data_IF_024701280767
#
_entry.id   IF_024701280767
#
_cell.length_a   1.000
_cell.length_b   1.000
_cell.length_c   1.000
_cell.angle_alpha   90.00
_cell.angle_beta   90.00
_cell.angle_gamma   90.00
#
_symmetry.space_group_name_H-M   'P 1'
#
loop_
_entity.id
_entity.type
_entity.pdbx_description
1 polymer ?
#
# COMPACT_ATOMS: atom_id res chain seq x y z
N UNK A 1 8.80 9.26 -14.94
CA UNK A 1 10.04 10.48 -14.21
C UNK A 1 11.17 10.63 -14.52
N UNK A 2 11.45 11.20 -16.10
CA UNK A 2 12.86 11.38 -16.15
C UNK A 2 13.81 11.98 -15.05
N UNK A 3 12.92 12.89 -14.44
CA UNK A 3 13.71 13.84 -13.36
C UNK A 3 14.64 12.78 -11.88
N UNK A 4 14.80 11.60 -12.56
CA UNK A 4 15.46 10.76 -11.55
C UNK A 4 16.93 10.04 -12.05
N UNK A 5 16.68 10.57 -13.38
CA UNK A 5 18.10 9.94 -14.36
C UNK A 5 19.24 10.66 -14.21
N UNK A 6 20.56 10.07 -14.28
CA UNK A 6 21.43 10.87 -14.10
C UNK A 6 21.53 12.41 -13.73
N UNK A 7 21.18 12.23 -12.37
CA UNK A 7 21.01 14.18 -12.14
C UNK A 7 22.52 14.25 -11.39
N UNK A 8 23.00 15.44 -11.46
CA UNK A 8 24.53 15.61 -11.60
C UNK A 8 24.46 16.24 -9.81
N UNK A 9 25.26 16.25 -9.24
CA UNK A 9 25.70 15.81 -8.07
C UNK A 9 26.88 17.05 -8.01
N UNK A 10 27.80 16.32 -9.00
CA UNK A 10 28.91 17.80 -8.94
C UNK A 10 29.35 17.77 -10.50
N UNK A 11 29.75 18.59 -11.37
CA UNK A 11 29.80 18.74 -12.64
C UNK A 11 31.04 18.94 -12.85
N UNK A 12 32.05 18.38 -13.74
CA UNK A 12 33.38 18.97 -14.08
C UNK A 12 33.47 18.87 -15.76
N UNK A 13 34.43 19.60 -16.09
CA UNK A 13 34.83 19.47 -17.70
C UNK A 13 35.11 18.08 -17.68
N UNK A 14 36.10 17.33 -16.95
CA UNK A 14 36.16 16.17 -16.87
C UNK A 14 35.41 15.32 -16.88
N UNK A 15 34.74 14.52 -17.49
CA UNK A 15 33.75 13.30 -17.29
C UNK A 15 33.58 12.45 -16.26
N UNK A 16 34.91 11.95 -16.02
CA UNK A 16 35.47 11.57 -14.92
C UNK A 16 35.16 11.96 -14.10
N UNK A 17 35.21 13.15 -13.42
CA UNK A 17 35.53 14.38 -12.07
C UNK A 17 33.72 14.68 -12.46
N UNK A 18 32.72 14.41 -13.22
CA UNK A 18 31.14 14.62 -13.24
C UNK A 18 30.24 13.41 -12.52
N UNK A 19 30.33 13.66 -11.20
CA UNK A 19 29.31 12.62 -10.49
C UNK A 19 27.70 13.00 -10.67
N UNK A 20 27.06 11.91 -10.80
CA UNK A 20 25.98 11.20 -11.16
C UNK A 20 24.94 10.51 -10.16
N UNK A 21 23.76 10.79 -9.95
CA UNK A 21 23.03 10.19 -9.46
C UNK A 21 21.89 9.76 -10.13
N UNK A 22 20.88 8.35 -10.08
CA UNK A 22 19.49 7.68 -10.20
C UNK A 22 18.91 7.33 -9.06
N UNK A 23 17.87 7.45 -9.42
CA UNK A 23 16.96 6.33 -8.66
C UNK A 23 16.03 5.39 -9.32
N UNK A 24 15.85 4.37 -9.11
CA UNK A 24 15.28 3.03 -10.36
C UNK A 24 14.80 2.27 -8.79
N UNK A 25 13.62 1.52 -9.72
CA UNK A 25 12.91 1.22 -9.34
C UNK A 25 13.04 -0.10 -10.12
N UNK A 26 11.91 -1.76 -10.04
CA UNK A 26 11.67 -2.47 -11.38
C UNK A 26 10.63 -1.95 -11.97
N UNK A 27 9.80 -1.99 -13.24
CA UNK A 27 9.29 -2.00 -13.93
C UNK A 27 7.98 -3.27 -13.77
N UNK A 28 7.26 -3.01 -13.26
CA UNK A 28 6.24 -4.35 -13.09
C UNK A 28 5.63 -4.51 -13.96
N UNK A 29 5.05 -3.67 -14.87
CA UNK A 29 4.18 -3.82 -16.28
C UNK A 29 5.06 -4.50 -16.96
N UNK A 30 6.80 -4.51 -16.93
CA UNK A 30 7.23 -5.83 -18.25
C UNK A 30 7.61 -6.88 -17.27
N UNK A 31 6.54 -7.82 -18.16
CA UNK A 31 6.00 -9.10 -18.41
C UNK A 31 7.38 -10.08 -18.21
N UNK A 32 8.81 -8.97 -18.78
CA UNK A 32 10.04 -9.89 -19.13
C UNK A 32 11.08 -9.76 -17.80
N UNK A 33 10.69 -9.08 -16.73
CA UNK A 33 11.31 -8.49 -15.49
C UNK A 33 12.59 -8.09 -16.27
N UNK A 34 12.91 -7.50 -16.94
CA UNK A 34 14.45 -6.95 -17.41
C UNK A 34 14.23 -5.71 -17.42
N UNK A 35 13.12 -4.52 -17.00
CA UNK A 35 13.16 -3.00 -17.42
C UNK A 35 12.77 -2.61 -16.04
N UNK A 36 13.33 -1.01 -16.07
CA UNK A 36 13.19 -0.64 -14.93
C UNK A 36 12.75 0.21 -15.30
N UNK A 37 11.89 1.89 -14.04
CA UNK A 37 11.94 2.64 -14.31
C UNK A 37 11.97 3.90 -13.02
N UNK A 38 12.31 4.68 -13.56
CA UNK A 38 12.89 6.39 -12.22
C UNK A 38 11.93 6.30 -11.79
N UNK A 39 12.63 6.80 -10.22
CA UNK A 39 11.94 7.13 -8.87
C UNK A 39 11.63 6.13 -7.97
N UNK A 40 10.59 6.37 -6.72
CA UNK A 40 10.79 5.47 -5.84
C UNK A 40 9.60 4.35 -6.04
N UNK A 41 9.56 2.85 -5.34
CA UNK A 41 8.78 2.21 -5.74
C UNK A 41 7.78 2.45 -4.36
N UNK A 42 6.67 2.17 -4.02
CA UNK A 42 5.15 2.19 -2.90
C UNK A 42 5.71 0.41 -2.25
N UNK A 43 6.20 0.61 -0.97
CA UNK A 43 6.22 -0.23 -0.56
C UNK A 43 4.86 -1.25 0.60
N UNK A 44 4.19 -0.54 0.30
CA UNK A 44 2.89 -1.39 0.40
C UNK A 44 2.30 -2.10 -1.04
N UNK A 45 2.90 -1.97 -2.21
CA UNK A 45 2.55 -2.91 -3.21
C UNK A 45 3.20 -4.28 -2.68
N UNK A 46 3.78 -4.14 -1.93
CA UNK A 46 4.65 -5.56 -1.04
C UNK A 46 3.83 -6.18 0.06
N UNK A 47 4.07 -7.46 0.35
CA UNK A 47 3.51 -8.12 1.33
C UNK A 47 4.63 -7.85 2.48
N UNK A 48 3.95 -7.02 3.87
CA UNK A 48 4.74 -6.85 4.44
C UNK A 48 4.67 -7.64 5.98
N UNK A 49 6.18 -8.79 6.11
CA UNK A 49 6.28 -9.79 7.00
C UNK A 49 6.09 -9.46 8.44
N UNK A 50 6.04 -8.77 8.61
CA UNK A 50 6.03 -8.09 9.97
C UNK A 50 4.49 -7.85 10.70
N UNK A 51 3.78 -7.58 9.49
CA UNK A 51 2.27 -7.57 9.53
C UNK A 51 1.50 -8.72 9.38
N UNK A 52 1.72 -9.92 9.18
CA UNK A 52 1.10 -10.75 9.14
C UNK A 52 0.54 -11.67 9.83
N UNK A 53 0.60 -11.33 11.29
CA UNK A 53 0.16 -11.98 12.54
C UNK A 53 -1.37 -11.44 12.97
N UNK A 54 -1.30 -9.75 12.00
CA UNK A 54 -2.73 -9.43 11.92
C UNK A 54 -3.85 -9.94 10.96
N UNK A 55 -3.03 -10.53 10.22
CA UNK A 55 -4.04 -11.30 9.18
C UNK A 55 -5.08 -12.10 9.67
N UNK A 56 -3.96 -12.88 10.68
CA UNK A 56 -4.76 -14.28 11.90
C UNK A 56 -5.50 -13.54 12.47
N UNK A 57 -5.27 -12.41 13.14
CA UNK A 57 -6.82 -12.00 13.92
C UNK A 57 -8.11 -11.36 13.01
N UNK A 58 -8.43 -11.68 11.78
CA UNK A 58 -9.31 -10.79 10.75
C UNK A 58 -9.89 -12.05 10.01
N UNK A 59 -9.08 -13.10 10.10
CA UNK A 59 -9.42 -14.56 8.83
C UNK A 59 -8.54 -15.74 9.73
N UNK A 60 -9.03 -16.48 10.11
CA UNK A 60 -8.29 -18.13 10.41
C UNK A 60 -7.42 -18.43 8.92
N UNK A 61 -6.62 -18.74 9.42
CA UNK A 61 -4.98 -18.43 8.57
C UNK A 61 -4.62 -17.26 7.96
N UNK A 62 -5.32 -16.16 7.86
CA UNK A 62 -4.92 -15.35 7.25
C UNK A 62 -3.14 -14.67 7.15
N UNK A 63 -2.52 -14.99 7.05
CA UNK A 63 -1.47 -14.98 7.44
C UNK A 63 -0.42 -15.95 6.61
N UNK A 64 -0.84 -17.19 6.59
CA UNK A 64 -0.67 -18.31 5.99
C UNK A 64 -1.14 -18.18 4.28
N UNK A 65 -2.44 -17.62 4.27
CA UNK A 65 -2.77 -17.50 2.68
C UNK A 65 -2.18 -16.12 2.25
N UNK A 66 -2.07 -15.67 2.53
CA UNK A 66 -1.01 -13.80 2.17
C UNK A 66 -0.04 -14.94 1.79
N UNK A 67 0.33 -15.54 2.52
CA UNK A 67 2.47 -16.69 1.99
C UNK A 67 2.25 -17.32 1.09
N UNK A 68 1.08 -17.84 0.99
CA UNK A 68 0.84 -19.13 -0.30
C UNK A 68 0.74 -18.05 -1.39
N UNK A 69 0.25 -16.90 -1.50
CA UNK A 69 0.73 -16.35 -2.73
C UNK A 69 1.77 -15.99 -3.29
N UNK A 70 2.71 -16.07 -2.85
CA UNK A 70 4.24 -16.17 -3.06
C UNK A 70 4.90 -17.20 -4.19
N UNK A 71 5.32 -17.53 -4.74
CA UNK A 71 5.91 -17.98 -6.02
C UNK A 71 6.51 -19.27 -5.51
N UNK A 72 6.49 -20.52 -5.46
CA UNK A 72 7.26 -21.66 -4.79
C UNK A 72 6.69 -21.77 -3.54
N UNK A 73 5.74 -21.01 -2.62
CA UNK A 73 5.42 -21.14 -1.54
C UNK A 73 5.10 -22.55 -1.10
N UNK A 74 5.03 -23.23 0.49
CA UNK A 74 4.30 -24.12 0.84
C UNK A 74 4.00 -24.07 2.10
N UNK A 75 2.95 -24.53 2.56
CA UNK A 75 2.11 -24.65 3.61
C UNK A 75 3.25 -24.93 5.05
N UNK A 76 4.56 -25.73 4.91
CA UNK A 76 5.33 -25.93 5.84
C UNK A 76 6.67 -24.51 6.42
N UNK A 77 6.67 -24.14 4.71
CA UNK A 77 7.14 -22.93 4.79
C UNK A 77 6.67 -21.45 5.39
N UNK A 78 5.15 -21.64 5.20
CA UNK A 78 4.62 -20.53 5.64
C UNK A 78 4.24 -20.34 7.17
N UNK A 79 4.05 -21.44 7.72
CA UNK A 79 4.11 -21.92 8.75
C UNK A 79 5.42 -21.43 10.03
N UNK A 80 6.15 -22.33 9.37
CA UNK A 80 7.26 -21.97 10.06
C UNK A 80 7.85 -20.34 9.76
N UNK A 81 7.14 -19.71 8.88
CA UNK A 81 7.91 -18.34 8.88
C UNK A 81 6.90 -17.74 9.94
N UNK A 82 5.68 -17.92 10.50
CA UNK A 82 4.49 -17.26 10.93
C UNK A 82 5.37 -17.27 12.35
N UNK A 83 5.48 -19.16 12.83
CA UNK A 83 5.88 -19.67 13.80
C UNK A 83 7.33 -18.78 14.18
N UNK A 84 8.16 -18.76 13.22
CA UNK A 84 9.02 -17.61 13.65
C UNK A 84 9.14 -15.85 14.05
N UNK A 85 7.86 -15.61 13.73
CA UNK A 85 7.13 -14.05 14.08
C UNK A 85 6.41 -13.90 15.33
N UNK A 86 5.81 -15.08 15.62
CA UNK A 86 4.94 -14.59 17.02
C UNK A 86 5.52 -14.71 17.95
N UNK A 87 5.40 -14.66 19.07
CA UNK A 87 5.68 -14.57 20.76
C UNK A 87 5.54 -15.93 21.48
N UNK A 88 4.99 -16.99 20.74
CA UNK A 88 4.68 -17.98 21.49
C UNK A 88 5.67 -19.20 21.62
N UNK A 89 5.25 -20.26 21.67
CA UNK A 89 6.35 -21.77 21.59
C UNK A 89 5.36 -22.30 20.84
N UNK A 90 4.30 -22.23 20.40
CA UNK A 90 3.47 -23.73 20.13
C UNK A 90 3.30 -23.83 18.94
N UNK A 91 4.03 -24.93 18.22
CA UNK A 91 4.49 -24.66 16.56
C UNK A 91 2.53 -24.68 15.93
N UNK A 92 2.67 -24.20 14.49
CA UNK A 92 1.45 -24.52 14.04
C UNK A 92 1.38 -25.16 13.23
N UNK A 93 0.24 -25.86 12.68
CA UNK A 93 0.32 -27.78 12.06
C UNK A 93 1.40 -28.18 11.09
N UNK A 94 2.25 -27.30 10.20
CA UNK A 94 3.33 -27.57 9.86
C UNK A 94 4.18 -26.27 10.64
N UNK A 95 4.26 -26.05 11.65
CA UNK A 95 5.20 -25.13 11.63
C UNK A 95 6.49 -25.65 12.54
N UNK A 96 7.34 -24.26 12.90
CA UNK A 96 8.89 -24.70 13.44
C UNK A 96 9.01 -24.21 14.19
N UNK A 97 9.48 -24.45 15.76
CA UNK A 97 9.30 -23.73 16.94
C UNK A 97 10.99 -24.35 17.55
N UNK A 98 11.19 -23.12 18.71
CA UNK A 98 12.03 -23.83 19.96
C UNK A 98 12.72 -25.37 19.31
N UNK A 99 11.72 -26.51 19.64
CA UNK A 99 12.01 -27.68 19.99
C UNK A 99 12.39 -28.15 18.49
N UNK A 100 12.32 -27.64 17.54
CA UNK A 100 12.95 -27.68 15.89
C UNK A 100 13.95 -27.51 15.92
N UNK A 101 14.23 -25.96 16.30
CA UNK A 101 15.82 -25.22 16.02
C UNK A 101 16.72 -26.04 17.25
N UNK A 102 16.16 -26.25 18.38
CA UNK A 102 17.54 -26.66 19.06
C UNK A 102 18.07 -28.54 18.70
N UNK A 103 17.41 -28.81 18.07
CA UNK A 103 17.48 -30.00 17.74
C UNK A 103 18.46 -30.25 16.33
N UNK A 104 18.82 -28.99 15.62
CA UNK A 104 19.55 -28.62 14.33
C UNK A 104 21.47 -28.84 14.85
N UNK A 105 21.80 -29.10 13.81
CA UNK A 105 23.58 -29.86 13.84
C UNK A 105 24.08 -28.32 14.53
N UNK A 106 23.78 -26.76 14.41
CA UNK A 106 24.16 -25.87 14.91
C UNK A 106 22.82 -24.93 15.45
N UNK A 107 22.87 -26.03 17.29
CA UNK A 107 21.25 -24.82 17.33
C UNK A 107 21.08 -23.87 17.71
N UNK A 108 20.10 -23.16 17.71
CA UNK A 108 19.67 -21.72 17.61
C UNK A 108 18.26 -21.88 18.54
N UNK A 109 17.36 -20.17 18.62
CA UNK A 109 16.11 -19.97 18.97
C UNK A 109 15.82 -19.40 18.21
N UNK A 110 14.38 -19.29 17.93
CA UNK A 110 13.40 -18.46 17.13
C UNK A 110 13.61 -17.07 17.19
N UNK A 111 13.65 -16.14 16.73
CA UNK A 111 12.73 -14.80 16.90
C UNK A 111 11.91 -14.25 17.69
N UNK A 112 11.03 -14.90 17.34
CA UNK A 112 9.35 -15.20 18.63
C UNK A 112 9.50 -13.54 18.07
N UNK A 113 9.54 -12.60 16.85
CA UNK A 113 9.20 -11.53 17.00
C UNK A 113 9.28 -10.63 15.41
N UNK A 114 9.75 -9.70 15.49
CA UNK A 114 9.78 -8.59 14.12
C UNK A 114 10.97 -9.01 13.52
N UNK A 115 11.31 -9.35 12.42
CA UNK A 115 12.09 -8.95 11.49
C UNK A 115 12.82 -7.42 11.48
N UNK A 116 14.46 -7.46 11.31
CA UNK A 116 15.29 -6.27 10.86
C UNK A 116 15.89 -6.29 9.74
N UNK A 117 16.04 -7.54 9.17
CA UNK A 117 16.37 -7.70 7.82
C UNK A 117 15.57 -9.07 7.05
N UNK A 118 15.37 -8.65 5.96
CA UNK A 118 14.75 -9.74 5.27
C UNK A 118 15.45 -11.43 5.14
N UNK A 119 16.80 -11.24 5.18
CA UNK A 119 17.73 -12.17 4.95
C UNK A 119 17.81 -12.85 6.70
N UNK A 120 17.10 -12.36 7.58
CA UNK A 120 16.98 -13.60 8.43
C UNK A 120 15.82 -14.74 8.37
N UNK A 121 14.99 -14.37 7.27
CA UNK A 121 14.50 -15.51 6.58
C UNK A 121 14.89 -16.95 6.66
N UNK A 122 16.12 -16.52 5.87
CA UNK A 122 17.06 -17.43 5.81
C UNK A 122 17.54 -18.65 6.80
N UNK A 123 16.72 -18.21 8.64
CA UNK A 123 17.35 -18.68 9.62
C UNK A 123 15.79 -19.49 9.48
N UNK A 124 14.87 -19.48 8.78
CA UNK A 124 13.56 -20.14 8.90
C UNK A 124 13.63 -21.54 8.44
N UNK A 125 12.82 -22.25 8.60
CA UNK A 125 13.15 -23.80 8.15
C UNK A 125 12.31 -23.75 6.92
N UNK A 126 13.16 -24.31 6.18
CA UNK A 126 12.61 -24.69 4.53
C UNK A 126 12.58 -23.45 3.63
N UNK A 127 13.60 -22.37 4.15
CA UNK A 127 13.59 -20.83 3.67
C UNK A 127 15.16 -21.19 2.91
N UNK A 128 15.47 -20.97 1.34
CA UNK A 128 16.34 -21.14 0.92
C UNK A 128 16.73 -19.92 0.34
N UNK A 129 18.19 -19.89 -0.02
CA UNK A 129 18.29 -18.50 -0.85
C UNK A 129 17.49 -18.48 -2.48
N UNK A 130 17.73 -19.63 -3.00
CA UNK A 130 17.25 -19.85 -4.14
C UNK A 130 15.59 -19.08 -3.94
N UNK A 131 14.95 -19.40 -3.13
CA UNK A 131 13.63 -18.75 -2.74
C UNK A 131 13.31 -17.43 -2.46
N UNK A 132 14.48 -17.44 -1.73
CA UNK A 132 14.64 -15.81 -1.31
C UNK A 132 14.53 -14.71 -1.68
N UNK A 133 15.82 -14.93 -2.87
CA UNK A 133 16.47 -14.38 -4.01
C UNK A 133 16.07 -14.41 -5.29
N UNK A 134 15.78 -15.53 -6.04
CA UNK A 134 15.71 -16.10 -6.67
C UNK A 134 17.20 -15.82 -7.79
N UNK A 135 16.35 -15.39 -9.34
CA UNK A 135 17.74 -15.23 -10.19
C UNK A 135 18.29 -14.05 -10.17
N UNK A 136 17.57 -12.82 -9.54
CA UNK A 136 18.52 -12.01 -9.84
C UNK A 136 19.30 -11.70 -8.18
N UNK A 137 20.51 -12.03 -8.32
CA UNK A 137 21.60 -12.44 -7.63
C UNK A 137 22.51 -11.33 -7.26
N UNK A 138 22.13 -10.00 -8.10
CA UNK A 138 22.63 -8.51 -7.67
C UNK A 138 21.90 -7.51 -7.55
N UNK A 139 20.77 -7.93 -6.96
CA UNK A 139 19.76 -7.20 -6.61
C UNK A 139 19.15 -5.92 -6.73
N UNK A 140 19.06 -5.80 -8.31
CA UNK A 140 18.94 -4.70 -8.91
C UNK A 140 16.76 -4.68 -9.46
N UNK A 141 16.47 -5.95 -9.16
CA UNK A 141 15.10 -5.91 -9.40
C UNK A 141 14.80 -6.10 -10.79
N UNK A 142 15.41 -6.35 -11.79
CA UNK A 142 15.63 -7.18 -13.11
C UNK A 142 16.51 -8.25 -13.31
N UNK A 143 15.79 -9.48 -14.28
CA UNK A 143 16.40 -11.09 -14.76
C UNK A 143 17.31 -10.18 -15.72
N UNK A 144 18.82 -10.52 -15.43
CA UNK A 144 19.84 -9.98 -16.55
C UNK A 144 20.10 -12.01 -17.22
N UNK A 145 20.72 -11.08 -18.48
CA UNK A 145 20.88 -12.33 -19.43
C UNK A 145 21.54 -13.57 -19.22
N UNK A 146 22.66 -12.84 -18.12
CA UNK A 146 23.42 -13.74 -17.59
C UNK A 146 23.09 -14.67 -16.32
N UNK A 147 22.05 -14.31 -15.72
CA UNK A 147 21.65 -15.12 -14.70
C UNK A 147 20.75 -16.12 -15.12
N UNK A 148 21.08 -17.06 -14.14
CA UNK A 148 20.67 -18.34 -14.15
C UNK A 148 19.20 -18.48 -13.05
N UNK A 149 18.26 -18.96 -13.98
CA UNK A 149 16.95 -19.42 -12.78
C UNK A 149 17.29 -20.85 -12.39
N UNK A 150 16.94 -20.66 -11.04
CA UNK A 150 16.87 -21.51 -10.19
C UNK A 150 15.98 -22.78 -10.31
N UNK A 151 16.36 -24.16 -9.93
CA UNK A 151 15.28 -24.99 -10.45
C UNK A 151 14.52 -25.23 -9.87
N UNK A 152 13.96 -24.52 -8.51
CA UNK A 152 12.82 -24.75 -7.99
C UNK A 152 11.90 -24.21 -8.34
N UNK A 153 12.06 -22.61 -9.47
CA UNK A 153 11.31 -22.44 -10.35
C UNK A 153 10.92 -22.90 -11.54
N UNK A 154 11.40 -23.76 -11.75
CA UNK A 154 11.26 -24.68 -13.29
C UNK A 154 9.91 -25.27 -13.52
N UNK A 155 9.07 -24.80 -12.34
CA UNK A 155 7.91 -26.10 -12.64
C UNK A 155 6.92 -24.39 -12.65
N UNK A 156 7.02 -23.46 -12.41
CA UNK A 156 6.68 -21.70 -13.14
C UNK A 156 6.90 -22.22 -14.65
N UNK A 157 5.59 -21.64 -15.50
CA UNK A 157 5.71 -21.69 -16.72
C UNK A 157 6.91 -20.26 -16.78
N UNK A 158 7.03 -20.67 -17.91
CA UNK A 158 8.37 -19.59 -18.89
C UNK A 158 7.46 -18.20 -18.94
N UNK A 159 6.06 -18.26 -18.41
CA UNK A 159 5.25 -17.19 -18.50
C UNK A 159 5.15 -16.37 -17.32
N UNK A 160 5.61 -16.60 -16.57
CA UNK A 160 5.98 -15.73 -15.16
C UNK A 160 7.35 -15.49 -14.87
N UNK A 161 8.17 -14.41 -15.85
CA UNK A 161 9.47 -13.78 -15.68
C UNK A 161 9.77 -13.66 -14.28
N UNK A 162 8.68 -12.78 -13.86
CA UNK A 162 8.38 -11.50 -12.57
C UNK A 162 8.46 -12.46 -11.38
N UNK A 163 8.55 -14.13 -11.21
CA UNK A 163 8.30 -14.70 -10.11
C UNK A 163 9.44 -15.20 -9.61
N UNK A 164 10.55 -15.14 -11.17
CA UNK A 164 12.23 -15.26 -10.73
C UNK A 164 12.49 -14.50 -10.03
N UNK A 165 12.40 -13.01 -9.84
CA UNK A 165 13.41 -12.23 -8.79
C UNK A 165 13.03 -12.77 -7.54
N UNK A 166 12.24 -13.97 -6.79
CA UNK A 166 11.82 -14.27 -5.52
C UNK A 166 11.33 -13.86 -4.57
N UNK A 167 11.64 -14.13 -3.46
CA UNK A 167 10.69 -13.61 -2.55
C UNK A 167 11.18 -12.37 -2.04
N UNK A 168 11.95 -11.89 -1.89
CA UNK A 168 12.73 -10.49 -1.44
C UNK A 168 11.76 -9.54 -2.14
N UNK A 169 11.93 -9.50 -4.02
CA UNK A 169 11.05 -8.67 -4.44
C UNK A 169 9.65 -8.43 -4.09
N UNK A 170 8.63 -9.28 -3.72
CA UNK A 170 7.61 -9.32 -3.55
C UNK A 170 6.83 -8.98 -1.32
N UNK A 171 8.43 -8.86 -0.73
CA UNK A 171 8.63 -8.95 0.54
C UNK A 171 8.68 -7.49 1.09
N UNK A 172 8.29 -7.13 2.03
CA UNK A 172 8.59 -5.99 2.85
C UNK A 172 8.88 -5.76 4.22
N UNK A 173 9.14 -4.87 5.34
CA UNK A 173 9.57 -5.07 6.61
C UNK A 173 8.71 -3.92 6.87
N UNK A 174 7.85 -3.01 5.93
CA UNK A 174 7.62 -1.43 6.30
C UNK A 174 6.95 -1.24 5.16
N UNK A 175 5.35 -1.30 5.67
CA UNK A 175 4.23 -0.81 4.62
C UNK A 175 3.34 0.05 5.58
N UNK A 176 2.97 0.92 5.17
CA UNK A 176 2.66 2.10 5.94
C UNK A 176 1.80 3.06 5.09
N UNK A 177 0.31 3.37 5.53
CA UNK A 177 -0.61 4.25 4.70
C UNK A 177 -0.80 5.43 5.82
N UNK A 178 -1.16 6.72 5.62
CA UNK A 178 -1.76 7.67 6.21
C UNK A 178 -3.44 7.81 5.90
N UNK A 179 -3.94 7.93 7.36
CA UNK A 179 -5.61 7.70 7.43
C UNK A 179 -6.06 9.60 7.66
N UNK A 180 -5.40 10.17 6.72
CA UNK A 180 -6.56 11.97 6.58
C UNK A 180 -6.67 11.85 5.27
N UNK A 181 -7.25 12.83 4.79
CA UNK A 181 -8.20 14.20 3.94
C UNK A 181 -7.01 14.24 2.39
N UNK A 182 -7.60 13.60 1.72
CA UNK A 182 -6.54 14.57 0.61
C UNK A 182 -5.82 15.64 0.69
N UNK A 183 -6.32 17.03 1.27
CA UNK A 183 -5.21 17.73 1.78
C UNK A 183 -3.89 17.69 3.30
N UNK A 184 -4.14 16.30 4.03
CA UNK A 184 -3.69 15.93 5.01
C UNK A 184 -4.16 16.33 6.54
N UNK A 185 -5.33 17.11 6.18
CA UNK A 185 -5.83 17.23 7.48
C UNK A 185 -6.65 15.85 8.07
N UNK A 186 -6.67 15.56 9.17
CA UNK A 186 -7.20 14.01 9.71
C UNK A 186 -8.67 14.03 9.37
N UNK A 187 -9.05 12.87 8.82
CA UNK A 187 -10.58 12.00 8.77
C UNK A 187 -11.68 12.04 10.04
N UNK A 188 -12.85 12.64 9.64
CA UNK A 188 -13.55 12.47 10.81
C UNK A 188 -13.79 10.81 11.26
N UNK A 189 -13.69 10.67 12.41
CA UNK A 189 -13.66 9.21 12.80
C UNK A 189 -15.29 9.56 13.37
N UNK A 190 -16.19 8.33 12.65
CA UNK A 190 -17.86 8.03 12.84
C UNK A 190 -17.80 7.49 14.09
N UNK A 191 -17.04 6.68 14.68
CA UNK A 191 -16.92 5.88 15.86
C UNK A 191 -16.23 7.27 16.99
N UNK A 192 -16.15 8.49 17.04
CA UNK A 192 -15.53 8.68 18.18
C UNK A 192 -16.80 9.61 19.48
N UNK A 193 -16.50 9.36 20.44
CA UNK A 193 -16.95 9.49 21.51
C UNK A 193 -17.84 10.35 21.66
N UNK A 194 -17.81 11.90 21.18
CA UNK A 194 -18.55 13.26 21.64
C UNK A 194 -19.43 12.79 20.16
N UNK A 195 -20.45 12.90 20.46
CA UNK A 195 -21.69 12.80 19.04
C UNK A 195 -22.25 14.15 19.15
N UNK A 196 -22.00 15.28 19.60
CA UNK A 196 -22.54 16.43 19.48
C UNK A 196 -21.54 17.10 18.33
N UNK A 197 -20.49 16.89 18.97
CA UNK A 197 -19.08 17.35 17.98
C UNK A 197 -19.20 16.36 16.93
N UNK A 198 -19.24 15.29 16.63
CA UNK A 198 -19.38 14.58 15.60
C UNK A 198 -20.36 14.96 15.08
N UNK A 199 -21.80 15.10 15.35
CA UNK A 199 -23.03 15.49 14.41
C UNK A 199 -22.48 17.09 13.64
N UNK A 200 -21.54 18.00 14.65
CA UNK A 200 -21.24 19.04 13.62
C UNK A 200 -20.54 18.98 12.83
N UNK A 201 -19.59 17.81 12.99
CA UNK A 201 -18.12 17.63 11.99
C UNK A 201 -18.45 17.15 10.87
N UNK A 202 -19.81 16.33 10.65
CA UNK A 202 -20.34 15.56 9.90
C UNK A 202 -21.36 16.20 8.77
N UNK A 203 -22.12 17.24 9.42
CA UNK A 203 -23.18 18.55 8.96
C UNK A 203 -22.31 19.22 8.24
N UNK A 204 -21.09 19.71 8.63
CA UNK A 204 -20.11 20.84 7.97
C UNK A 204 -19.91 20.84 6.58
N UNK A 205 -19.55 19.10 6.63
CA UNK A 205 -19.15 18.51 5.24
C UNK A 205 -20.22 17.70 4.31
N UNK A 206 -21.35 17.31 4.59
CA UNK A 206 -22.44 16.35 3.86
C UNK A 206 -23.67 16.47 4.55
N UNK A 207 -24.11 17.99 5.44
CA UNK A 207 -24.88 18.40 5.71
C UNK A 207 -25.73 17.23 6.81
N UNK A 208 -26.99 18.08 7.19
CA UNK A 208 -27.23 17.77 8.64
C UNK A 208 -28.56 16.32 8.34
N UNK A 209 -28.55 15.80 6.82
CA UNK A 209 -28.99 14.14 7.10
C UNK A 209 -28.07 13.12 7.05
N UNK A 210 -27.17 13.27 6.95
CA UNK A 210 -25.85 12.01 7.07
C UNK A 210 -25.64 12.22 8.60
N UNK A 211 -25.29 13.57 9.11
CA UNK A 211 -25.09 13.78 10.29
C UNK A 211 -25.79 13.06 11.72
N UNK A 212 -27.22 13.46 11.41
CA UNK A 212 -28.50 12.83 11.90
C UNK A 212 -28.57 11.12 11.89
N UNK A 213 -28.54 10.88 10.61
CA UNK A 213 -28.34 9.04 10.34
C UNK A 213 -26.97 8.62 10.83
N UNK A 214 -25.76 9.22 11.06
CA UNK A 214 -24.79 8.27 11.63
C UNK A 214 -25.15 8.57 13.22
N UNK A 215 -25.20 9.92 13.82
CA UNK A 215 -25.26 9.58 15.25
C UNK A 215 -26.38 8.84 15.58
N UNK A 216 -27.71 8.68 14.96
CA UNK A 216 -29.00 7.78 15.57
C UNK A 216 -28.46 6.36 15.09
N UNK A 217 -27.57 6.52 14.32
CA UNK A 217 -26.69 4.42 14.00
C UNK A 217 -26.24 4.75 15.28
N UNK A 218 -25.46 5.17 15.22
CA UNK A 218 -24.73 5.38 16.63
C UNK A 218 -24.94 4.74 18.07
N UNK A 219 -26.50 5.69 18.07
CA UNK A 219 -27.19 5.56 19.67
C UNK A 219 -28.35 4.19 19.62
N UNK A 220 -28.29 3.56 18.31
CA UNK A 220 -29.95 2.58 18.53
C UNK A 220 -28.88 1.43 17.75
N UNK A 221 -28.52 1.25 17.07
CA UNK A 221 -27.72 -0.11 15.77
C UNK A 221 -28.76 0.21 14.34
N UNK A 222 -27.92 -0.82 13.66
CA UNK A 222 -28.68 -0.74 12.76
C UNK A 222 -29.95 -1.96 12.71
N UNK A 223 -30.81 -1.50 12.23
CA UNK A 223 -32.41 -2.17 11.86
C UNK A 223 -32.52 -3.56 11.25
N UNK A 224 -33.36 -4.33 10.96
CA UNK A 224 -33.36 -5.19 10.59
C UNK A 224 -34.75 -5.55 10.35
N UNK A 225 -35.64 -4.98 10.83
CA UNK A 225 -36.97 -5.32 10.38
C UNK A 225 -37.53 -5.13 9.20
N UNK A 226 -38.90 -5.54 9.05
CA UNK A 226 -39.73 -5.11 7.79
C UNK A 226 -40.51 -3.70 7.37
N UNK A 227 -40.55 -3.22 9.16
CA UNK A 227 -40.99 -1.80 8.90
C UNK A 227 -40.56 -0.51 7.56
N UNK A 228 -41.45 0.07 7.20
CA UNK A 228 -40.97 0.56 5.96
C UNK A 228 -40.44 1.54 6.06
N UNK A 229 -38.76 2.31 5.62
CA UNK A 229 -38.42 3.74 6.23
C UNK A 229 -38.81 4.83 5.20
N UNK A 230 -38.68 5.72 6.61
CA UNK A 230 -38.63 7.22 6.01
C UNK A 230 -37.41 8.01 5.45
N UNK A 231 -37.28 9.04 4.69
CA UNK A 231 -36.09 10.04 4.77
C UNK A 231 -35.42 10.58 5.87
N UNK A 232 -35.00 11.15 6.13
CA UNK A 232 -34.19 11.80 7.44
C UNK A 232 -34.89 12.74 7.17
N UNK A 233 -35.47 13.39 8.36
CA UNK A 233 -36.34 14.63 8.35
C UNK A 233 -34.93 15.83 8.49
N UNK A 234 -35.55 16.94 8.10
CA UNK A 234 -34.33 18.33 8.53
C UNK A 234 -35.06 19.20 9.23
N UNK A 235 -36.35 18.88 10.68
CA UNK A 235 -36.51 19.57 11.45
C UNK A 235 -36.70 18.57 12.49
N UNK A 236 -36.08 17.83 12.73
CA UNK A 236 -36.03 16.72 13.78
C UNK A 236 -34.99 16.89 14.81
N UNK A 237 -34.53 16.94 16.25
CA UNK A 237 -33.93 16.95 16.97
C UNK A 237 -33.44 15.69 17.68
N UNK A 238 -31.82 15.46 17.44
CA UNK A 238 -31.16 14.10 18.26
C UNK A 238 -31.14 14.51 19.99
N UNK A 239 -31.42 13.31 20.80
CA UNK A 239 -31.00 13.78 22.26
C UNK A 239 -29.35 13.25 22.19
N UNK A 240 -28.66 14.30 22.13
CA UNK A 240 -27.43 13.70 22.81
C UNK A 240 -26.91 13.20 23.86
N UNK A 241 -27.92 13.43 25.08
CA UNK A 241 -27.64 12.87 26.23
C UNK A 241 -27.84 11.16 26.51
N UNK A 242 -28.41 10.55 25.08
CA UNK A 242 -27.96 9.31 24.99
C UNK A 242 -26.39 9.07 24.40
N UNK A 243 -25.83 7.96 25.38
CA UNK A 243 -24.59 7.31 24.61
C UNK A 243 -25.08 6.75 23.23
N UNK A 244 -23.78 6.67 22.86
CA UNK A 244 -23.65 5.43 21.36
C UNK A 244 -23.30 3.98 22.10
N UNK A 245 -24.51 2.99 21.52
CA UNK A 245 -24.24 1.99 21.61
C UNK A 245 -23.33 1.01 20.94
N UNK A 246 -23.70 1.08 19.65
CA UNK A 246 -22.76 0.54 18.41
C UNK A 246 -21.85 1.50 18.13
N UNK A 247 -20.42 0.68 17.40
CA UNK A 247 -19.46 1.36 16.47
C UNK A 247 -19.89 0.21 14.93
N UNK A 248 -19.25 1.27 13.71
CA UNK A 248 -19.23 1.11 12.78
C UNK A 248 -17.63 0.12 12.93
N UNK A 249 -17.92 -1.34 11.92
CA UNK A 249 -16.55 -1.89 11.81
C UNK A 249 -16.13 -0.78 10.56
N UNK A 250 -16.82 -1.04 9.44
CA UNK A 250 -16.34 0.17 8.20
C UNK A 250 -17.05 1.29 8.37
N UNK A 251 -16.54 1.86 7.20
CA UNK A 251 -17.52 3.65 6.45
C UNK A 251 -18.67 2.33 5.68
N UNK A 252 -17.98 1.38 5.21
CA UNK A 252 -19.49 1.01 4.49
C UNK A 252 -19.93 0.45 4.87
N UNK A 253 -20.43 0.22 6.27
CA UNK A 253 -21.60 -0.16 7.06
C UNK A 253 -22.68 0.62 7.14
N UNK A 254 -22.87 2.20 6.54
CA UNK A 254 -23.07 2.62 6.26
C UNK A 254 -24.24 2.57 4.80
N UNK A 255 -23.70 1.85 3.58
CA UNK A 255 -24.28 0.90 2.73
C UNK A 255 -25.70 0.47 3.18
N UNK A 256 -26.98 1.04 2.57
CA UNK A 256 -27.79 0.31 2.52
C UNK A 256 -28.92 0.13 3.65
N UNK A 257 -28.13 0.63 4.81
CA UNK A 257 -28.40 0.53 6.47
C UNK A 257 -29.34 1.30 6.69
N UNK A 258 -30.25 0.56 7.82
CA UNK A 258 -31.56 1.56 8.06
C UNK A 258 -31.50 1.69 9.55
N UNK A 259 -32.01 2.55 10.24
CA UNK A 259 -31.76 2.71 11.84
C UNK A 259 -33.34 3.20 12.30
N UNK A 260 -33.46 2.61 13.55
CA UNK A 260 -34.60 3.05 13.94
C UNK A 260 -33.86 3.77 15.49
N UNK A 261 -35.39 4.96 15.01
CA UNK A 261 -34.44 5.67 16.61
C UNK A 261 -35.92 6.60 16.94
N UNK A 262 -35.58 7.40 17.80
CA UNK A 262 -36.64 8.16 18.56
C UNK A 262 -36.18 9.31 19.02
N UNK A 263 -36.61 10.22 18.06
CA UNK A 263 -36.37 11.66 18.17
C UNK A 263 -37.03 12.63 19.66
N UNK A 264 -35.93 13.31 19.97
CA UNK A 264 -36.46 14.08 21.32
C UNK A 264 -37.72 14.43 20.95
N UNK A 265 -39.06 14.42 21.66
CA UNK A 265 -39.85 15.10 22.03
C UNK A 265 -41.14 14.14 21.20
N UNK A 266 -40.57 13.23 20.65
CA UNK A 266 -41.89 12.36 19.72
C UNK A 266 -42.09 11.03 20.91
N UNK A 267 -43.01 11.18 20.97
CA UNK A 267 -43.39 9.42 21.49
C UNK A 267 -43.40 7.75 20.70
N UNK A 268 -43.29 8.38 19.88
CA UNK A 268 -42.88 6.60 18.86
C UNK A 268 -42.11 7.02 17.74
N UNK A 269 -41.25 5.76 18.02
CA UNK A 269 -39.58 5.39 16.96
C UNK A 269 -40.44 5.67 15.56
N UNK A 270 -39.44 5.79 14.54
CA UNK A 270 -39.26 6.45 13.35
C UNK A 270 -37.96 5.28 12.81
N UNK A 271 -38.07 4.59 11.70
CA UNK A 271 -37.20 4.00 11.07
C UNK A 271 -36.88 4.85 9.86
N UNK A 272 -35.61 5.68 9.66
CA UNK A 272 -34.96 6.15 8.42
C UNK A 272 -34.12 5.19 7.29
N UNK A 273 -34.44 5.56 6.47
CA UNK A 273 -34.08 4.91 5.17
C UNK A 273 -32.59 5.09 4.97
N UNK A 274 -31.80 4.41 4.39
CA UNK A 274 -30.36 4.30 3.70
C UNK A 274 -30.28 5.83 3.33
N UNK A 275 -29.08 6.31 3.68
CA UNK A 275 -28.50 8.01 3.00
C UNK A 275 -27.59 7.41 1.83
N UNK A 276 -26.85 6.82 2.69
CA UNK A 276 -25.98 5.83 1.52
C UNK A 276 -26.70 4.59 0.62
N UNK A 277 -27.18 4.37 -0.37
CA UNK A 277 -28.06 3.63 -1.02
C UNK A 277 -27.13 2.52 -1.76
N UNK A 278 -27.48 1.28 -1.33
CA UNK A 278 -26.83 0.03 -2.51
C UNK A 278 -27.29 0.12 -3.82
N UNK A 279 -26.54 1.07 -4.32
CA UNK A 279 -26.87 1.15 -5.92
C UNK A 279 -25.64 1.54 -6.49
N UNK A 280 -24.96 0.65 -7.58
CA UNK A 280 -23.97 0.49 -8.05
C UNK A 280 -23.89 2.10 -8.83
N UNK A 281 -24.29 2.94 -9.46
CA UNK A 281 -24.72 4.21 -9.94
C UNK A 281 -24.32 5.29 -8.80
N UNK A 282 -25.36 5.63 -7.78
CA UNK A 282 -24.44 6.18 -6.58
C UNK A 282 -23.45 5.97 -5.88
N UNK A 283 -23.26 4.33 -5.38
CA UNK A 283 -21.80 4.34 -4.89
C UNK A 283 -20.84 4.44 -5.70
N UNK A 284 -20.75 4.71 -6.79
CA UNK A 284 -19.77 5.00 -7.80
C UNK A 284 -19.46 6.96 -7.40
N UNK A 285 -20.20 7.23 -7.04
CA UNK A 285 -20.40 8.68 -7.08
C UNK A 285 -20.44 9.43 -5.81
N UNK A 286 -20.72 8.39 -4.81
CA UNK A 286 -20.70 8.71 -3.47
C UNK A 286 -19.29 8.37 -2.60
N UNK A 287 -18.70 6.82 -2.66
CA UNK A 287 -17.97 6.39 -2.12
C UNK A 287 -16.30 7.28 -2.27
N UNK A 288 -15.99 7.84 -2.97
CA UNK A 288 -14.43 8.68 -3.19
C UNK A 288 -14.70 10.01 -2.46
N UNK A 289 -16.07 10.80 -2.10
CA UNK A 289 -16.35 11.63 -1.04
C UNK A 289 -16.54 11.32 0.36
N UNK A 290 -16.90 9.62 0.66
CA UNK A 290 -17.31 9.33 1.78
C UNK A 290 -15.74 8.60 2.02
N UNK A 291 -15.13 8.49 1.18
CA UNK A 291 -13.74 7.89 2.07
C UNK A 291 -12.62 8.96 1.87
N UNK A 292 -12.69 9.97 1.30
CA UNK A 292 -11.92 10.83 0.96
C UNK A 292 -12.08 11.56 2.89
N UNK A 293 -13.22 11.53 3.53
CA UNK A 293 -13.77 12.25 4.42
C UNK A 293 -13.92 11.33 5.77
N UNK A 294 -14.48 10.69 5.53
CA UNK A 294 -14.70 9.70 7.21
C UNK A 294 -13.57 8.82 7.21
N UNK A 295 -13.45 8.04 8.21
CA UNK A 295 -13.20 6.94 8.65
C UNK A 295 -13.72 6.34 10.34
N UNK A 296 -13.49 4.72 10.22
CA UNK A 296 -14.04 3.85 11.02
C UNK A 296 -13.83 4.04 12.71
N UNK A 297 -11.69 4.27 11.78
CA UNK A 297 -10.72 4.07 13.15
C UNK A 297 -10.10 5.70 13.06
N UNK A 298 -9.30 5.52 14.73
CA UNK A 298 -9.14 7.09 14.81
C UNK A 298 -7.40 6.59 14.72
N UNK A 299 -6.81 5.80 14.18
CA UNK A 299 -5.09 5.54 14.05
C UNK A 299 -4.97 6.61 12.70
N UNK A 300 -3.86 7.54 13.05
CA UNK A 300 -3.52 8.11 11.92
C UNK A 300 -2.62 7.47 10.86
N UNK A 301 -1.91 6.06 11.45
CA UNK A 301 -1.42 5.08 10.25
C UNK A 301 -2.06 3.66 10.53
N UNK A 302 -1.78 3.46 9.10
CA UNK A 302 -2.39 1.94 9.45
C UNK A 302 -0.85 0.93 8.47
N UNK A 303 -0.84 0.15 9.87
CA UNK A 303 0.34 -0.78 8.85
C UNK A 303 -0.24 -1.78 8.13
N UNK A 304 0.39 -2.68 7.14
CA UNK A 304 0.38 -3.65 6.01
C UNK A 304 -0.68 -3.97 5.25
N UNK A 305 -1.38 -2.93 5.14
CA UNK A 305 -2.29 -2.70 3.79
C UNK A 305 -1.57 -2.70 2.26
N UNK A 306 -2.55 -3.53 1.60
CA UNK A 306 -1.71 -3.90 0.45
C UNK A 306 -2.32 -2.72 -0.90
N UNK A 307 -1.63 -2.24 -1.51
CA UNK A 307 -1.99 -1.08 -2.34
C UNK A 307 -2.60 -2.01 -3.78
N UNK A 308 -3.52 -2.51 -3.91
CA UNK A 308 -4.18 -3.07 -5.13
C UNK A 308 -3.88 -2.51 -6.67
N UNK A 309 -3.91 -1.13 -6.58
CA UNK A 309 -3.13 -0.82 -7.49
C UNK A 309 -1.71 -0.84 -8.53
N UNK A 310 -0.89 -1.05 -6.97
CA UNK A 310 0.44 -1.60 -7.42
C UNK A 310 1.07 -2.81 -7.20
N UNK A 311 0.47 -3.91 -6.13
CA UNK A 311 0.67 -5.08 -6.12
C UNK A 311 1.02 -6.25 -7.92
N UNK A 312 1.74 -6.40 -7.38
CA UNK A 312 2.37 -7.88 -8.49
C UNK A 312 0.75 -8.93 -8.31
N UNK A 313 0.66 -9.46 -9.57
CA UNK A 313 -0.59 -10.56 -9.17
C UNK A 313 -0.27 -11.44 -8.51
N UNK A 314 1.26 -12.22 -8.02
CA UNK A 314 1.10 -13.09 -6.50
C UNK A 314 0.87 -13.00 -5.42
N UNK A 315 0.98 -11.86 -5.28
CA UNK A 315 0.51 -10.82 -3.80
C UNK A 315 -1.33 -10.59 -3.81
N UNK A 316 -1.64 -10.32 -4.87
CA UNK A 316 -3.60 -10.46 -5.22
C UNK A 316 -3.54 -11.58 -5.12
N UNK A 317 -3.38 -12.88 -5.75
CA UNK A 317 -4.15 -13.87 -5.22
C UNK A 317 -3.46 -14.10 -3.85
N UNK A 318 -2.90 -14.04 -3.25
CA UNK A 318 -2.80 -14.06 -1.97
C UNK A 318 -4.25 -13.41 -0.65
N UNK A 319 -4.29 -12.66 -1.47
CA UNK A 319 -4.94 -11.85 -0.43
C UNK A 319 -6.67 -12.92 0.26
N UNK A 320 -7.09 -13.02 1.61
CA UNK A 320 -7.96 -13.52 1.99
C UNK A 320 -9.51 -12.78 1.42
N UNK A 321 -10.07 -13.72 1.28
CA UNK A 321 -11.50 -13.61 0.86
C UNK A 321 -11.18 -12.57 -0.42
N UNK A 322 -10.29 -12.90 -1.58
CA UNK A 322 -9.93 -12.40 -2.81
C UNK A 322 -10.48 -13.03 -3.87
N UNK A 323 -11.36 -13.07 -4.47
CA UNK A 323 -11.54 -14.53 -5.50
C UNK A 323 -10.58 -14.12 -6.64
N UNK A 324 -9.83 -15.24 -7.46
CA UNK A 324 -8.83 -14.79 -8.42
C UNK A 324 -9.03 -14.35 -9.61
N UNK A 325 -10.25 -14.40 -9.92
CA UNK A 325 -10.70 -14.09 -10.92
C UNK A 325 -10.90 -12.38 -10.79
N UNK A 326 -11.70 -11.91 -10.03
CA UNK A 326 -11.80 -10.70 -9.58
C UNK A 326 -10.08 -10.12 -9.30
N UNK A 327 -9.16 -10.54 -8.92
CA UNK A 327 -7.90 -10.13 -9.00
C UNK A 327 -7.54 -9.80 -10.12
N UNK A 328 -7.95 -11.09 -11.08
CA UNK A 328 -7.67 -10.75 -12.64
C UNK A 328 -8.21 -9.12 -13.26
N UNK A 329 -9.50 -9.37 -12.79
CA UNK A 329 -10.14 -7.94 -13.31
C UNK A 329 -9.44 -6.88 -12.69
N UNK A 330 -9.19 -6.78 -11.63
CA UNK A 330 -8.09 -6.05 -10.95
C UNK A 330 -7.56 -5.33 -11.48
N UNK A 331 -5.95 -6.06 -12.46
CA UNK A 331 -4.87 -6.11 -12.78
C UNK A 331 -5.46 -5.67 -14.37
N UNK A 332 -6.55 -6.32 -14.67
CA UNK A 332 -7.25 -5.46 -16.00
C UNK A 332 -7.67 -3.74 -15.82
N UNK A 333 -7.95 -3.75 -14.44
CA UNK A 333 -8.94 -2.39 -14.74
C UNK A 333 -7.88 -0.92 -14.18
N UNK A 334 -7.03 -1.73 -13.34
CA UNK A 334 -5.94 -0.42 -12.51
C UNK A 334 -5.75 0.69 -13.21
N UNK A 335 -5.34 1.77 -13.14
CA UNK A 335 -5.12 2.90 -13.73
C UNK A 335 -3.66 2.52 -14.29
N UNK A 336 -2.85 2.56 -15.72
CA UNK A 336 -2.12 2.19 -16.55
C UNK A 336 -0.78 2.70 -16.01
N UNK A 337 -1.22 4.08 -15.11
CA UNK A 337 0.17 5.18 -14.66
C UNK A 337 -0.55 5.52 -13.24
N UNK A 338 0.35 4.95 -12.18
CA UNK A 338 -0.61 5.38 -10.73
C UNK A 338 -0.38 7.19 -10.61
N UNK A 339 0.59 7.37 -11.75
CA UNK A 339 1.12 8.90 -11.21
C UNK A 339 -0.38 9.99 -11.62
N UNK A 340 -1.01 9.27 -12.59
CA UNK A 340 -2.31 9.96 -13.62
C UNK A 340 -3.08 9.12 -13.32
N UNK A 341 -4.02 9.84 -12.20
CA UNK A 341 -5.33 9.10 -12.21
C UNK A 341 -6.73 10.17 -12.55
N UNK A 342 -7.04 9.99 -13.32
CA UNK A 342 -7.93 10.49 -14.04
C UNK A 342 -9.87 10.34 -13.51
N UNK A 343 -10.02 8.90 -12.84
CA UNK A 343 -11.29 8.73 -12.19
C UNK A 343 -10.71 8.51 -10.40
N UNK A 344 -11.44 9.62 -9.72
CA UNK A 344 -11.43 9.66 -8.35
C UNK A 344 -11.49 8.17 -7.34
N UNK A 345 -12.14 7.71 -7.91
CA UNK A 345 -12.45 6.13 -7.35
C UNK A 345 -11.22 5.45 -7.09
N UNK A 346 -10.07 5.15 -8.00
CA UNK A 346 -8.58 5.15 -7.92
C UNK A 346 -7.88 5.14 -6.56
N UNK A 347 -8.46 6.52 -6.11
CA UNK A 347 -7.76 7.10 -5.17
C UNK A 347 -7.82 6.05 -3.64
N UNK A 348 -9.34 5.51 -3.24
CA UNK A 348 -9.45 4.64 -2.32
C UNK A 348 -9.82 3.05 -3.07
N UNK A 349 -9.67 2.33 -2.03
CA UNK A 349 -9.44 0.88 -1.89
C UNK A 349 -10.93 0.52 -2.40
N UNK A 350 -11.74 1.22 -2.36
CA UNK A 350 -13.48 0.53 -2.34
C UNK A 350 -14.06 0.62 -3.97
N UNK A 351 -13.07 0.84 -5.55
CA UNK A 351 -13.25 1.23 -6.41
C UNK A 351 -13.64 -0.10 -6.76
N UNK A 352 -12.87 -1.45 -6.60
CA UNK A 352 -13.51 -2.90 -6.60
C UNK A 352 -15.61 -2.86 -6.81
N UNK A 353 -15.29 -1.94 -5.60
CA UNK A 353 -17.14 -2.61 -5.21
C UNK A 353 -17.99 -0.97 -6.35
N UNK A 354 -17.14 0.21 -6.37
CA UNK A 354 -18.11 0.85 -7.70
C UNK A 354 -17.95 0.72 -8.69
N UNK A 355 -16.85 -0.28 -9.58
CA UNK A 355 -16.74 -0.81 -10.22
C UNK A 355 -17.95 -2.30 -10.39
N UNK A 356 -18.53 -2.65 -9.75
CA UNK A 356 -19.11 -3.60 -9.37
C UNK A 356 -18.08 -5.05 -9.92
N UNK A 357 -17.33 -5.10 -9.10
CA UNK A 357 -16.68 -6.15 -9.58
C UNK A 357 -16.56 -6.97 -8.06
N UNK A 358 -17.08 -6.35 -6.81
CA UNK A 358 -17.50 -6.91 -5.46
C UNK A 358 -18.46 -6.53 -5.29
N UNK A 359 -19.02 -7.85 -4.27
CA UNK A 359 -20.45 -6.90 -3.20
C UNK A 359 -20.13 -6.10 -2.36
N UNK A 360 -21.17 -5.95 -1.32
CA UNK A 360 -20.43 -4.35 -0.33
C UNK A 360 -20.14 -5.85 0.99
N UNK A 361 -20.72 -6.78 0.68
CA UNK A 361 -20.11 -7.56 2.20
C UNK A 361 -18.40 -8.38 1.61
N UNK A 362 -18.60 -8.90 0.53
CA UNK A 362 -17.05 -8.83 0.12
C UNK A 362 -16.22 -7.92 0.34
N UNK A 363 -16.35 -6.63 -0.48
CA UNK A 363 -15.76 -5.57 0.01
C UNK A 363 -15.07 -4.78 1.44
N UNK A 364 -16.18 -4.98 2.11
CA UNK A 364 -16.13 -5.31 3.94
C UNK A 364 -14.78 -5.99 4.20
N UNK A 365 -15.36 -7.55 3.91
CA UNK A 365 -14.28 -8.65 4.18
C UNK A 365 -12.68 -7.93 3.39
N UNK A 366 -12.37 -7.63 2.12
CA UNK A 366 -11.08 -7.29 1.81
C UNK A 366 -10.79 -6.12 3.18
N UNK A 367 -11.79 -4.95 3.09
CA UNK A 367 -11.13 -3.99 4.10
C UNK A 367 -10.04 -3.82 4.73
N UNK A 368 -10.26 -4.84 5.53
CA UNK A 368 -8.56 -4.72 6.49
C UNK A 368 -6.65 -4.98 6.19
N UNK A 369 -7.36 -5.61 4.75
CA UNK A 369 -6.19 -6.41 3.58
C UNK A 369 -5.49 -5.50 2.33
N UNK A 370 -6.61 -4.61 2.10
CA UNK A 370 -6.30 -3.85 0.67
C UNK A 370 -6.32 -1.82 1.11
N UNK A 371 -5.50 -1.48 0.12
CA UNK A 371 -5.46 -0.04 0.36
C UNK A 371 -5.07 0.35 -0.94
N UNK A 372 -5.76 1.78 -1.42
CA UNK A 372 -5.47 2.56 -2.78
C UNK A 372 -3.93 3.09 -2.35
N UNK A 373 -3.99 3.72 -1.12
CA UNK A 373 -2.32 4.49 -0.36
C UNK A 373 -1.28 3.75 -0.56
N UNK A 374 -0.46 4.23 0.94
CA UNK A 374 1.00 4.14 1.29
C UNK A 374 2.01 4.89 0.82
N UNK A 375 2.40 5.23 2.39
CA UNK A 375 3.58 6.42 2.40
C UNK A 375 4.41 5.65 2.90
N UNK A 376 5.05 4.74 2.37
CA UNK A 376 6.60 4.18 2.66
C UNK A 376 6.91 4.06 1.49
N UNK A 377 8.02 4.13 0.90
CA UNK A 377 8.59 4.49 -0.32
C UNK A 377 10.40 3.70 -0.10
N UNK A 378 10.24 2.39 -1.21
CA UNK A 378 12.20 2.15 -0.97
C UNK A 378 12.12 2.91 -2.74
N UNK A 379 13.58 3.42 -2.50
CA UNK A 379 14.31 4.16 -3.10
C UNK A 379 15.64 2.96 -3.43
N UNK A 380 16.35 2.60 -4.54
CA UNK A 380 17.37 1.73 -5.23
C UNK A 380 18.30 3.09 -5.68
N UNK A 381 19.13 4.06 -5.25
CA UNK A 381 20.02 4.81 -5.45
C UNK A 381 21.24 4.78 -6.09
N UNK A 382 21.48 4.52 -7.29
CA UNK A 382 23.11 4.39 -8.13
C UNK A 382 23.41 6.02 -8.38
N UNK A 383 25.12 5.54 -7.58
CA UNK A 383 25.46 7.07 -8.04
C UNK A 383 26.78 6.81 -8.49
N UNK A 384 27.40 7.43 -10.07
CA UNK A 384 28.31 6.91 -10.88
C UNK A 384 28.92 8.01 -11.61
N UNK A 385 29.93 8.35 -11.98
CA UNK A 385 30.69 9.28 -12.74
C UNK A 385 30.49 8.98 -14.37
N UNK A 386 30.13 9.99 -15.22
CA UNK A 386 29.49 10.04 -16.20
C UNK A 386 30.56 9.33 -17.06
N UNK A 387 32.25 9.85 -16.96
CA UNK A 387 33.34 9.33 -17.86
C UNK A 387 33.33 7.84 -17.31
N UNK A 388 32.36 7.28 -16.86
CA UNK A 388 32.89 5.72 -15.93
C UNK A 388 33.64 6.06 -14.55
N UNK A 389 33.94 4.68 -14.05
CA UNK A 389 34.84 4.43 -12.72
C UNK A 389 33.79 3.97 -11.53
N UNK A 390 34.27 4.28 -10.34
CA UNK A 390 33.66 4.12 -9.06
C UNK A 390 32.13 4.41 -9.35
N UNK A 391 31.41 3.32 -9.11
CA UNK A 391 29.99 3.32 -8.71
C UNK A 391 30.05 2.85 -6.64
N UNK A 392 28.49 3.53 -6.17
CA UNK A 392 28.14 3.44 -5.23
C UNK A 392 26.16 3.10 -5.65
N UNK A 393 25.86 2.25 -4.53
CA UNK A 393 24.88 1.49 -4.92
C UNK A 393 24.12 1.38 -3.55
N UNK A 394 22.67 2.25 -3.09
CA UNK A 394 22.22 2.18 -2.20
C UNK A 394 21.13 1.60 -1.94
N UNK A 395 20.08 0.62 -0.86
CA UNK A 395 19.14 0.84 -0.80
C UNK A 395 18.41 1.52 0.33
N UNK A 396 17.80 2.44 -0.20
CA UNK A 396 16.82 3.24 1.36
C UNK A 396 15.47 3.03 1.49
N UNK A 397 14.81 2.49 2.98
CA UNK A 397 13.36 2.48 2.78
C UNK A 397 13.27 4.36 3.70
N UNK A 398 11.89 5.24 3.50
CA UNK A 398 11.62 6.15 3.72
C UNK A 398 10.00 6.18 4.03
N UNK A 399 10.13 6.50 5.31
CA UNK A 399 8.75 6.84 5.72
C UNK A 399 8.25 8.11 5.53
N UNK A 400 7.30 8.79 4.89
CA UNK A 400 6.59 9.59 4.61
C UNK A 400 5.60 9.79 5.21
N UNK A 401 5.07 8.71 6.09
CA UNK A 401 3.68 9.44 6.97
C UNK A 401 3.65 10.75 8.06
N UNK A 402 5.46 10.74 8.07
CA UNK A 402 5.90 11.99 8.84
C UNK A 402 6.55 12.73 7.94
N UNK A 403 6.18 14.70 8.74
CA UNK A 403 7.22 15.47 7.95
C UNK A 403 7.93 16.30 8.46
N UNK A 404 9.19 16.30 8.27
CA UNK A 404 10.17 15.65 7.04
C UNK A 404 9.84 14.22 7.22
N UNK A 405 10.49 13.72 5.94
CA UNK A 405 10.40 11.83 5.94
C UNK A 405 11.32 11.91 6.87
N UNK A 406 11.37 10.61 7.27
CA UNK A 406 12.35 9.58 7.85
C UNK A 406 12.85 8.45 7.49
N UNK A 407 14.13 8.48 7.76
CA UNK A 407 14.93 7.43 6.72
C UNK A 407 14.91 5.88 8.01
N UNK A 408 14.24 4.89 7.39
CA UNK A 408 13.72 3.33 8.13
C UNK A 408 14.78 2.48 7.98
N UNK A 409 15.11 2.46 6.93
CA UNK A 409 16.58 1.56 6.50
C UNK A 409 17.56 2.34 5.18
N UNK A 410 18.36 1.78 5.72
CA UNK A 410 19.57 2.20 4.97
C UNK A 410 21.14 1.30 4.53
N UNK A 411 20.81 0.50 3.34
CA UNK A 411 21.95 -0.17 2.68
C UNK A 411 23.28 0.25 2.13
N UNK A 412 24.26 0.19 1.87
CA UNK A 412 25.11 0.00 1.44
C UNK A 412 25.42 -1.37 0.22
N UNK A 413 24.86 -1.37 -1.31
CA UNK A 413 24.74 -2.97 -2.13
C UNK A 413 25.73 -2.45 -3.01
N UNK A 414 27.14 -1.99 -2.77
CA UNK A 414 28.35 -1.41 -3.58
C UNK A 414 29.11 -2.98 -4.37
N UNK A 415 29.23 -3.63 -2.89
CA UNK A 415 29.71 -4.97 -3.10
C UNK A 415 29.26 -6.03 -4.11
N UNK A 416 27.65 -5.89 -4.65
CA UNK A 416 26.74 -6.38 -5.76
C UNK A 416 27.15 -6.20 -6.95
N UNK A 417 28.29 -4.91 -7.45
CA UNK A 417 28.54 -3.86 -8.37
C UNK A 417 27.37 -2.72 -8.16
N UNK A 418 27.26 -1.90 -9.44
CA UNK A 418 26.94 -0.96 -10.15
C UNK A 418 25.39 -1.54 -10.49
N UNK A 419 25.02 -2.84 -10.93
CA UNK A 419 23.49 -3.26 -11.04
C UNK A 419 23.07 -3.44 -12.33
N UNK A 420 23.37 -1.63 -12.96
CA UNK A 420 22.98 -1.06 -14.36
C UNK A 420 24.17 -1.11 -15.13
N UNK A 421 24.03 -0.72 -16.29
CA UNK A 421 24.29 -0.30 -17.17
C UNK A 421 24.36 1.52 -17.44
N UNK A 422 25.74 2.40 -17.74
CA UNK A 422 25.29 3.38 -17.47
C UNK A 422 24.98 4.53 -18.02
N UNK A 423 24.40 3.59 -19.09
CA UNK A 423 23.17 4.28 -20.25
C UNK A 423 21.72 4.44 -19.45
N UNK A 424 21.57 3.30 -19.11
CA UNK A 424 20.41 3.21 -18.33
C UNK A 424 20.08 3.81 -16.84
N UNK A 425 21.27 4.24 -16.46
CA UNK A 425 20.98 5.27 -15.41
C UNK A 425 20.29 6.90 -15.80
N UNK A 426 21.45 6.76 -16.66
CA UNK A 426 21.14 8.62 -17.82
C UNK A 426 22.34 8.59 -18.11
N UNK A 427 22.72 9.99 -18.87
CA UNK A 427 23.69 10.48 -19.18
C UNK A 427 23.40 12.25 -18.85
N UNK A 428 24.53 12.94 -18.46
CA UNK A 428 24.26 14.28 -18.22
C UNK A 428 23.48 15.23 -19.40
N UNK A 429 21.79 15.18 -19.42
CA UNK A 429 21.19 15.75 -19.97
C UNK A 429 21.78 17.06 -20.17
N UNK A 430 22.18 17.89 -21.59
CA UNK A 430 22.56 19.48 -21.55
C UNK A 430 21.43 20.41 -21.85
N UNK A 431 20.41 20.20 -20.70
CA UNK A 431 19.03 20.85 -20.90
C UNK A 431 18.49 21.52 -20.08
N UNK A 432 19.38 21.31 -18.79
CA UNK A 432 19.21 22.37 -17.30
C UNK A 432 19.88 23.75 -17.52
N UNK A 433 19.78 24.44 -18.80
CA UNK A 433 20.43 25.53 -19.31
C UNK A 433 19.14 26.20 -19.66
N UNK A 434 17.79 25.95 -19.87
CA UNK A 434 16.73 26.45 -20.53
C UNK A 434 15.77 26.90 -18.91
N UNK A 435 16.11 26.87 -18.18
CA UNK A 435 15.10 27.37 -16.89
C UNK A 435 15.66 28.93 -16.05
N UNK A 436 16.85 28.91 -16.39
CA UNK A 436 17.39 30.09 -15.76
C UNK A 436 17.86 31.03 -17.28
N UNK A 437 17.14 31.56 -17.46
CA UNK A 437 17.29 32.56 -18.61
C UNK A 437 18.45 33.69 -18.18
N UNK A 438 19.19 33.86 -18.94
CA UNK A 438 20.14 34.70 -18.24
C UNK A 438 19.97 36.35 -18.51
N UNK A 439 20.00 36.98 -17.06
CA UNK A 439 19.59 38.26 -17.38
C UNK A 439 20.73 39.27 -17.70
N UNK A 440 20.34 39.34 -18.80
CA UNK A 440 21.44 39.97 -20.08
C UNK A 440 22.17 41.26 -19.38
N UNK A 441 22.70 41.68 -18.61
CA UNK A 441 23.65 43.11 -18.30
C UNK A 441 24.14 43.15 -19.56
N UNK A 442 24.03 44.59 -20.15
CA UNK A 442 25.02 45.81 -20.39
C UNK A 442 25.23 46.24 -21.80
N UNK A 443 25.15 47.32 -22.08
CA UNK A 443 26.10 48.14 -23.51
C UNK A 443 25.30 48.26 -24.65
N UNK A 444 24.43 49.10 -25.23
CA UNK A 444 24.97 50.14 -26.07
C UNK A 444 24.78 50.03 -27.38
N UNK A 445 23.71 50.21 -28.10
CA UNK A 445 23.59 50.95 -29.28
C UNK A 445 22.46 52.10 -29.55
N UNK A 446 23.47 53.22 -30.37
CA UNK A 446 22.65 54.28 -30.48
C UNK A 446 21.47 54.90 -30.99
N UNK A 447 20.60 55.53 -30.22
CA UNK A 447 19.58 56.59 -31.21
C UNK A 447 20.00 57.36 -32.48
N UNK A 448 19.10 57.20 -33.73
CA UNK A 448 19.05 58.65 -34.41
C UNK A 448 17.53 59.01 -33.98
N UNK A 449 17.53 59.83 -34.26
CA UNK A 449 16.42 60.91 -33.72
C UNK A 449 15.60 61.50 -35.28
N UNK A 450 14.22 61.40 -35.25
CA UNK A 450 13.48 62.62 -36.23
C UNK A 450 12.20 62.20 -35.77
#
# INVERSE_FOLDING_TARGET
>A
PSWFAGMVVQESADPRETGLFAIVAPDWSDYSASAIRYGLENESAKLNVNSLLLADKTVENGGRQLLMGLPGMTEDVADAILDWLDPDDEPREFGAELEYYTTLPTPYTPKNGPLETIEELLLVRGVTPELLFGADRNRNGVIDAGETIPEVFADLSADDPVAYRGWSAYLTLFSMELNVRPDGSPKIDINQSDLEKLYDEIEAEFGPELATFIVAYRQNGPYTGEEEGEPVPLDVELDFSRQAKVKFDTVLDLIGAKVRVQFAGEEKPRVLDAVVPDDPVALRAILPVIMANLTATSSKVIPGRININLAPSSILYGIPNLDPGVADLILESRPLDPTYIDDDNYYYETWPLAEGLVTVEEMKALMPFVTCGGSVFKAQVVGYFAGGGPSCRVEAILDATVRPARLLFWRDMSHLGRGFQAEVLGTPSSSIQGLLGPGTSEAGAAFPGS
#
